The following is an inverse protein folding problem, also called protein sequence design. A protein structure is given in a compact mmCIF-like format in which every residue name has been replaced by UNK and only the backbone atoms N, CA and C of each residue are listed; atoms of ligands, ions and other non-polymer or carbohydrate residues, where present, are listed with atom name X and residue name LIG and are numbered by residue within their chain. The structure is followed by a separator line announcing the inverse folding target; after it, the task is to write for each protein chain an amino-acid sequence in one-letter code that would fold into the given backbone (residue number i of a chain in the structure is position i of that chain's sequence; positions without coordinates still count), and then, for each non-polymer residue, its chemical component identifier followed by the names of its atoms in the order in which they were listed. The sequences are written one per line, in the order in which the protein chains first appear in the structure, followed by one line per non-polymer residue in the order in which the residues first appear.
data_IF_033686671903
#
_entry.id   IF_033686671903
#
_cell.length_a   1.000
_cell.length_b   1.000
_cell.length_c   1.000
_cell.angle_alpha   90.00
_cell.angle_beta   90.00
_cell.angle_gamma   90.00
#
_symmetry.space_group_name_H-M   'P 1'
#
loop_
_entity.id
_entity.type
_entity.pdbx_description
1 polymer ?
#
# COMPACT_ATOMS: atom_id res chain seq x y z
N UNK A 1 36.33 -41.61 -45.09
CA UNK A 1 37.70 -40.60 -43.95
C UNK A 1 37.51 -39.56 -44.36
N UNK A 2 37.53 -38.51 -42.86
CA UNK A 2 37.72 -37.20 -42.64
C UNK A 2 38.89 -37.07 -41.71
N UNK A 3 40.55 -36.94 -41.89
CA UNK A 3 41.19 -36.82 -41.54
C UNK A 3 41.21 -35.62 -40.70
N UNK A 4 41.28 -35.52 -39.31
CA UNK A 4 41.42 -34.49 -38.07
C UNK A 4 42.68 -33.82 -38.25
N UNK A 5 43.51 -32.66 -38.91
CA UNK A 5 44.48 -32.22 -38.39
C UNK A 5 45.28 -32.09 -37.06
N UNK A 6 46.19 -32.61 -37.06
CA UNK A 6 47.03 -32.62 -35.54
C UNK A 6 47.21 -31.56 -35.36
N UNK A 7 46.79 -29.98 -36.03
CA UNK A 7 47.68 -28.91 -35.15
C UNK A 7 46.29 -28.26 -34.54
N UNK A 8 44.76 -28.82 -34.24
CA UNK A 8 43.91 -28.66 -33.96
C UNK A 8 44.02 -28.88 -32.16
N UNK A 9 44.24 -30.46 -32.21
CA UNK A 9 44.35 -30.81 -31.20
C UNK A 9 45.44 -30.17 -29.96
N UNK A 10 46.84 -29.56 -30.46
CA UNK A 10 47.55 -29.33 -29.77
C UNK A 10 46.99 -27.72 -29.21
N UNK A 11 46.50 -27.16 -29.69
CA UNK A 11 45.54 -26.03 -29.28
C UNK A 11 44.54 -26.30 -28.00
N UNK A 12 43.43 -27.17 -28.49
CA UNK A 12 42.69 -27.43 -27.40
C UNK A 12 43.48 -27.83 -26.06
N UNK A 13 44.28 -28.73 -26.09
CA UNK A 13 45.20 -29.19 -24.63
C UNK A 13 45.76 -27.90 -23.73
N UNK A 14 46.62 -27.39 -24.29
CA UNK A 14 46.89 -25.74 -24.15
C UNK A 14 45.63 -24.86 -23.40
N UNK A 15 44.83 -24.67 -24.11
CA UNK A 15 44.07 -24.18 -23.46
C UNK A 15 43.40 -24.27 -22.00
N UNK A 16 43.23 -25.90 -21.99
CA UNK A 16 43.08 -26.75 -20.79
C UNK A 16 43.73 -26.55 -19.93
N UNK A 17 45.16 -26.89 -20.02
CA UNK A 17 46.05 -26.60 -19.34
C UNK A 17 46.17 -25.32 -18.30
N UNK A 18 45.63 -23.87 -19.16
CA UNK A 18 45.81 -22.79 -19.13
C UNK A 18 44.64 -22.52 -17.37
N UNK A 19 43.21 -22.99 -18.23
CA UNK A 19 42.80 -23.06 -17.33
C UNK A 19 42.46 -23.94 -15.81
N UNK A 20 43.51 -25.16 -16.21
CA UNK A 20 43.65 -25.35 -14.86
C UNK A 20 44.87 -24.83 -13.80
N UNK A 21 45.62 -24.54 -14.55
CA UNK A 21 46.70 -23.20 -13.63
C UNK A 21 45.64 -22.03 -13.05
N UNK A 22 44.75 -21.24 -13.80
CA UNK A 22 44.07 -20.10 -13.51
C UNK A 22 43.14 -20.73 -12.17
N UNK A 23 42.84 -22.39 -12.02
CA UNK A 23 42.17 -22.58 -10.75
C UNK A 23 42.98 -23.01 -9.61
N UNK A 24 44.27 -23.64 -9.88
CA UNK A 24 45.00 -23.55 -8.79
C UNK A 24 45.47 -21.86 -8.15
N UNK A 25 45.88 -21.57 -8.88
CA UNK A 25 46.46 -19.90 -8.16
C UNK A 25 45.60 -19.07 -7.44
N UNK A 26 43.77 -19.40 -7.56
CA UNK A 26 42.76 -18.62 -7.24
C UNK A 26 42.71 -19.20 -5.47
N UNK A 27 43.50 -20.11 -5.07
CA UNK A 27 43.50 -20.50 -3.32
C UNK A 27 44.31 -20.38 -3.11
N UNK A 28 45.21 -19.97 -3.38
CA UNK A 28 46.34 -19.46 -2.48
C UNK A 28 46.24 -17.68 -1.96
N UNK A 29 45.17 -16.91 -2.70
CA UNK A 29 45.10 -15.37 -2.50
C UNK A 29 43.54 -15.82 -1.46
N UNK A 30 43.25 -16.74 -0.81
CA UNK A 30 42.15 -16.55 0.00
C UNK A 30 42.48 -16.88 1.43
N UNK A 31 44.25 -16.72 2.05
CA UNK A 31 44.06 -17.02 3.07
C UNK A 31 44.88 -15.39 3.95
N UNK A 32 45.14 -14.84 2.92
CA UNK A 32 45.73 -13.33 3.93
C UNK A 32 44.95 -12.04 3.91
N UNK A 33 43.76 -12.33 3.87
CA UNK A 33 42.94 -10.86 4.44
C UNK A 33 42.04 -11.54 5.67
N UNK A 34 42.62 -11.77 6.40
CA UNK A 34 41.57 -12.33 8.07
C UNK A 34 42.63 -11.40 8.81
N UNK A 35 42.79 -9.75 8.68
CA UNK A 35 43.09 -9.26 9.85
C UNK A 35 42.64 -7.99 9.59
N UNK A 36 42.03 -7.33 10.29
CA UNK A 36 41.19 -6.14 10.64
C UNK A 36 40.10 -5.29 10.01
N UNK A 37 38.60 -5.03 10.42
CA UNK A 37 38.08 -4.16 10.36
C UNK A 37 36.83 -4.58 10.84
N UNK A 38 36.40 -4.11 11.94
CA UNK A 38 35.23 -4.18 12.47
C UNK A 38 34.23 -3.37 11.40
N UNK A 39 33.13 -3.77 10.42
CA UNK A 39 32.14 -3.16 10.43
C UNK A 39 30.78 -4.18 9.94
N UNK A 40 30.30 -4.24 11.22
CA UNK A 40 28.83 -5.01 10.89
C UNK A 40 28.07 -5.12 9.99
N UNK A 41 28.79 -6.04 9.37
CA UNK A 41 27.50 -6.23 8.37
C UNK A 41 26.63 -6.73 8.96
N UNK A 42 25.23 -6.38 9.40
CA UNK A 42 23.99 -6.76 9.87
C UNK A 42 23.43 -7.06 8.20
N UNK A 43 23.30 -8.30 8.25
CA UNK A 43 22.90 -9.14 7.12
C UNK A 43 21.15 -8.89 7.62
N UNK A 44 20.28 -7.39 6.97
CA UNK A 44 19.26 -7.59 7.01
C UNK A 44 18.50 -9.07 6.37
N UNK A 45 17.85 -9.41 7.36
CA UNK A 45 17.10 -10.69 7.37
C UNK A 45 15.37 -10.13 7.28
N UNK A 46 15.10 -9.80 5.42
CA UNK A 46 14.00 -9.34 5.04
C UNK A 46 13.19 -10.07 5.39
N UNK A 47 12.64 -10.11 6.77
CA UNK A 47 11.68 -11.14 6.99
C UNK A 47 10.46 -10.26 6.47
N UNK A 48 9.24 -10.97 5.86
CA UNK A 48 8.29 -10.61 5.00
C UNK A 48 7.27 -10.04 6.11
N UNK A 49 7.12 -8.72 5.94
CA UNK A 49 6.42 -7.79 6.59
C UNK A 49 4.73 -8.47 6.77
N UNK A 50 4.77 -8.06 8.29
CA UNK A 50 3.22 -9.34 8.57
C UNK A 50 2.39 -8.01 7.99
N UNK A 51 1.20 -8.88 7.19
CA UNK A 51 0.18 -8.31 6.80
C UNK A 51 -0.74 -7.61 7.92
N UNK A 52 -0.72 -6.23 7.63
CA UNK A 52 -1.62 -5.45 8.76
C UNK A 52 -2.70 -6.14 8.39
N UNK A 53 -3.65 -5.87 9.82
CA UNK A 53 -4.66 -6.10 9.55
C UNK A 53 -5.64 -5.20 9.03
N UNK A 54 -6.45 -5.27 8.79
CA UNK A 54 -7.89 -4.37 8.37
C UNK A 54 -8.71 -4.03 8.76
N UNK A 55 -9.00 -4.83 10.20
CA UNK A 55 -9.83 -4.46 11.45
C UNK A 55 -8.98 -2.94 12.31
N UNK A 56 -9.74 -1.86 12.50
CA UNK A 56 -9.51 -0.87 13.14
C UNK A 56 -9.41 -1.42 14.59
N UNK A 57 -8.44 -0.58 15.35
CA UNK A 57 -8.49 -0.72 16.90
C UNK A 57 -9.31 0.00 17.40
N UNK A 58 -9.76 -0.38 18.59
CA UNK A 58 -10.91 0.18 19.56
C UNK A 58 -10.91 1.49 19.58
N UNK A 59 -9.93 2.23 19.38
CA UNK A 59 -9.65 3.63 19.52
C UNK A 59 -10.30 4.22 18.27
N UNK A 60 -10.44 3.32 16.89
CA UNK A 60 -10.94 4.16 15.92
C UNK A 60 -12.79 3.79 15.64
N UNK A 61 -12.80 3.04 16.47
CA UNK A 61 -14.84 3.21 16.48
C UNK A 61 -15.55 4.34 16.43
N UNK A 62 -15.74 4.78 15.50
CA UNK A 62 -16.81 5.71 15.29
C UNK A 62 -18.42 6.17 15.28
N UNK A 63 -17.94 6.10 16.93
CA UNK A 63 -19.59 6.56 17.68
C UNK A 63 -20.55 7.37 16.76
N UNK A 64 -21.02 6.84 15.68
CA UNK A 64 -22.24 7.59 15.22
C UNK A 64 -23.57 8.00 16.26
N UNK A 65 -23.43 9.04 16.58
CA UNK A 65 -23.98 9.86 17.46
C UNK A 65 -26.08 10.18 16.87
N UNK A 66 -26.87 8.95 17.50
CA UNK A 66 -28.02 8.72 17.26
C UNK A 66 -28.52 7.95 16.47
N UNK A 67 -27.87 7.18 15.39
CA UNK A 67 -27.82 5.80 14.90
C UNK A 67 -27.23 4.40 15.57
N UNK A 68 -28.28 3.39 15.94
CA UNK A 68 -27.63 2.06 16.42
C UNK A 68 -27.40 1.29 14.80
N UNK A 69 -25.99 1.02 15.33
CA UNK A 69 -25.58 -0.26 14.17
C UNK A 69 -25.99 -1.58 14.33
N UNK A 70 -26.96 -1.75 16.14
CA UNK A 70 -27.41 -3.39 15.60
C UNK A 70 -28.74 -2.97 15.04
N UNK A 71 -29.11 -3.65 14.07
CA UNK A 71 -30.50 -3.35 13.72
C UNK A 71 -31.61 -4.99 13.93
N UNK A 72 -31.17 -5.21 15.55
CA UNK A 72 -31.80 -6.28 16.28
C UNK A 72 -33.21 -5.90 16.93
N UNK A 73 -34.07 -6.50 16.21
CA UNK A 73 -35.41 -6.60 16.48
C UNK A 73 -36.53 -5.77 15.93
N UNK A 74 -36.23 -5.39 14.57
CA UNK A 74 -36.97 -4.37 13.75
C UNK A 74 -37.46 -5.02 12.33
N UNK A 75 -38.45 -5.45 12.01
CA UNK A 75 -38.69 -6.54 10.84
C UNK A 75 -38.82 -5.30 9.74
N UNK A 76 -37.82 -4.85 9.37
CA UNK A 76 -37.43 -3.60 8.41
C UNK A 76 -37.47 -4.62 7.24
N UNK A 77 -38.01 -3.60 5.69
CA UNK A 77 -38.03 -4.53 4.47
C UNK A 77 -36.46 -4.42 4.01
N UNK A 78 -36.38 -4.70 3.32
CA UNK A 78 -35.16 -4.94 2.84
C UNK A 78 -34.53 -3.44 1.99
N UNK A 79 -35.44 -3.15 1.54
CA UNK A 79 -35.54 -1.61 1.37
C UNK A 79 -35.00 -0.71 1.83
N UNK A 80 -36.02 -0.47 3.02
CA UNK A 80 -36.04 -0.38 4.50
C UNK A 80 -34.59 -0.39 5.16
N UNK A 81 -34.31 -1.60 4.93
CA UNK A 81 -32.76 -1.68 5.46
C UNK A 81 -31.34 -1.12 4.93
N UNK A 82 -31.43 -0.99 3.53
CA UNK A 82 -30.90 -0.63 2.50
C UNK A 82 -30.51 1.23 2.76
N UNK A 83 -31.68 1.29 2.37
CA UNK A 83 -31.77 2.86 3.02
C UNK A 83 -31.39 3.09 4.72
N UNK A 84 -31.30 2.37 5.65
CA UNK A 84 -30.85 2.43 6.89
C UNK A 84 -29.14 2.46 6.85
N UNK A 85 -28.78 1.65 6.34
CA UNK A 85 -27.08 1.64 5.48
C UNK A 85 -26.70 2.51 5.04
N UNK A 86 -27.31 3.18 4.18
CA UNK A 86 -26.88 4.07 3.33
C UNK A 86 -26.98 5.69 4.41
N UNK A 87 -28.37 5.56 5.47
CA UNK A 87 -28.11 6.70 6.06
C UNK A 87 -27.10 6.35 7.04
N UNK A 88 -26.76 5.73 7.53
CA UNK A 88 -25.89 5.52 8.32
C UNK A 88 -24.02 5.80 7.89
N UNK A 89 -23.98 5.46 6.57
CA UNK A 89 -22.72 5.56 5.92
C UNK A 89 -22.25 7.34 5.91
N UNK A 90 -23.97 8.38 5.33
CA UNK A 90 -23.56 9.05 5.29
C UNK A 90 -23.23 9.53 6.76
N UNK A 91 -24.07 9.56 7.87
CA UNK A 91 -23.41 10.26 9.09
C UNK A 91 -22.21 9.60 9.52
N UNK A 92 -22.04 8.57 9.28
CA UNK A 92 -20.18 8.57 9.19
C UNK A 92 -19.23 8.65 8.66
N UNK A 93 -19.23 9.36 7.47
CA UNK A 93 -18.57 10.18 6.26
C UNK A 93 -18.59 11.73 6.51
N UNK A 94 -19.72 12.24 7.18
CA UNK A 94 -20.31 13.63 7.60
C UNK A 94 -19.23 13.77 8.65
N UNK A 95 -19.18 12.73 9.71
CA UNK A 95 -18.56 12.85 11.24
C UNK A 95 -17.15 13.10 10.68
N UNK A 96 -16.85 12.19 9.87
CA UNK A 96 -15.43 12.23 9.75
C UNK A 96 -15.03 13.41 8.87
N UNK A 97 -15.80 14.04 8.22
CA UNK A 97 -15.19 15.29 7.67
C UNK A 97 -15.12 16.32 8.82
N UNK A 98 -16.06 16.44 9.34
CA UNK A 98 -16.20 17.19 10.93
C UNK A 98 -15.06 17.39 11.54
N UNK A 99 -14.71 16.16 12.28
CA UNK A 99 -14.08 15.87 12.67
C UNK A 99 -12.69 16.19 12.54
N UNK A 100 -12.24 15.64 11.38
CA UNK A 100 -10.63 15.80 10.33
C UNK A 100 -10.33 14.61 11.22
N UNK A 101 -10.45 13.19 11.24
CA UNK A 101 -10.38 12.33 11.43
C UNK A 101 -10.72 11.23 9.80
N UNK A 102 -9.70 11.53 8.70
CA UNK A 102 -9.42 11.60 7.12
C UNK A 102 -9.15 9.44 7.11
N UNK A 103 -8.81 9.16 7.94
CA UNK A 103 -8.45 7.28 8.46
C UNK A 103 -6.92 7.69 7.23
N UNK A 104 -6.46 8.35 7.88
CA UNK A 104 -5.08 8.30 7.21
C UNK A 104 -3.94 7.95 8.37
N UNK A 105 -3.25 6.66 7.72
CA UNK A 105 -2.52 6.38 8.73
C UNK A 105 -1.59 7.04 9.13
N UNK A 106 -0.91 7.91 10.49
CA UNK A 106 -0.17 8.43 11.06
C UNK A 106 1.38 8.11 10.15
N UNK A 107 1.27 6.63 10.43
CA UNK A 107 3.00 6.00 9.81
C UNK A 107 2.79 6.67 8.45
N UNK A 108 4.11 6.96 8.02
CA UNK A 108 4.62 7.23 6.72
C UNK A 108 5.03 5.94 5.79
N UNK A 109 5.67 4.95 6.18
CA UNK A 109 5.57 3.39 5.77
C UNK A 109 4.28 3.01 5.29
N UNK A 110 3.29 3.11 5.60
CA UNK A 110 1.89 2.26 5.69
C UNK A 110 0.74 3.15 4.21
N UNK A 111 1.89 4.24 3.77
CA UNK A 111 1.26 5.06 2.67
C UNK A 111 1.59 4.67 1.87
N UNK A 112 0.53 4.70 0.43
CA UNK A 112 0.71 4.76 -0.73
C UNK A 112 1.66 5.76 -1.21
N UNK A 113 2.51 5.83 -2.27
CA UNK A 113 2.95 6.93 -2.73
C UNK A 113 2.20 7.65 -3.61
N UNK A 114 2.63 9.18 -3.13
CA UNK A 114 2.17 10.08 -3.90
C UNK A 114 1.92 10.56 -4.37
N UNK A 115 0.67 10.80 -5.49
CA UNK A 115 0.69 11.44 -6.97
C UNK A 115 1.53 12.44 -7.22
N UNK A 116 1.86 13.18 -7.98
CA UNK A 116 2.79 14.55 -8.26
C UNK A 116 2.01 15.49 -8.13
N UNK A 117 2.70 16.60 -7.73
CA UNK A 117 1.76 17.81 -7.18
C UNK A 117 1.61 18.96 -8.38
N UNK A 118 0.47 19.14 -7.86
CA UNK A 118 -0.59 20.38 -8.56
C UNK A 118 -0.58 21.54 -8.17
N UNK A 119 -0.32 21.97 -9.35
CA UNK A 119 0.05 23.81 -8.41
C UNK A 119 -1.64 24.69 -8.96
N UNK A 120 -1.64 25.70 -8.43
CA UNK A 120 -2.56 26.83 -9.08
C UNK A 120 -1.92 27.70 -9.34
N UNK A 121 -2.50 29.00 -10.31
CA UNK A 121 -2.25 29.75 -10.64
C UNK A 121 -1.38 30.59 -9.30
N UNK A 122 -1.65 30.47 -8.09
CA UNK A 122 -0.73 31.27 -7.24
C UNK A 122 0.22 30.38 -6.57
N UNK A 123 0.89 29.42 -6.86
CA UNK A 123 1.67 28.35 -6.42
C UNK A 123 1.44 27.63 -5.29
N UNK A 124 0.37 27.39 -5.41
CA UNK A 124 -0.08 26.75 -3.80
C UNK A 124 -0.39 25.20 -4.39
N UNK A 125 -0.23 24.34 -3.48
CA UNK A 125 -0.27 22.99 -4.03
C UNK A 125 -1.71 22.25 -3.68
N UNK A 126 -2.40 22.02 -4.87
CA UNK A 126 -3.79 21.53 -4.70
C UNK A 126 -3.45 20.19 -3.93
N UNK A 127 -3.30 19.19 -4.89
CA UNK A 127 -3.07 17.86 -4.73
C UNK A 127 -2.31 17.34 -3.25
N UNK A 128 -2.76 18.46 -1.67
CA UNK A 128 -2.18 17.19 -1.01
C UNK A 128 -3.13 16.39 -0.59
N UNK A 129 -2.16 15.38 0.43
CA UNK A 129 -2.65 14.10 0.66
C UNK A 129 -3.91 14.27 1.42
N UNK A 130 -4.31 15.25 2.16
CA UNK A 130 -5.55 15.65 3.08
C UNK A 130 -7.10 15.88 1.95
N UNK A 131 -6.33 16.78 0.99
CA UNK A 131 -7.33 17.23 0.41
C UNK A 131 -7.62 16.57 -0.66
N UNK A 132 -6.67 15.06 -1.36
CA UNK A 132 -7.34 14.09 -2.02
C UNK A 132 -8.18 13.03 -0.99
N UNK A 133 -8.15 12.74 0.44
CA UNK A 133 -8.49 12.02 0.90
C UNK A 133 -10.33 12.68 1.68
N UNK A 134 -10.04 13.18 1.82
CA UNK A 134 -11.08 14.82 1.72
C UNK A 134 -11.94 14.93 0.79
N UNK A 135 -11.75 15.07 -0.73
CA UNK A 135 -12.04 15.78 -2.09
C UNK A 135 -13.00 13.56 -2.07
N UNK A 136 -12.08 12.75 -2.19
CA UNK A 136 -12.86 11.34 -2.01
C UNK A 136 -14.21 10.64 -0.95
N UNK A 137 -13.81 11.58 -0.11
CA UNK A 137 -14.92 11.10 1.46
C UNK A 137 -16.23 12.30 0.69
N UNK A 138 -16.03 13.33 0.36
CA UNK A 138 -16.96 14.08 0.03
C UNK A 138 -17.53 13.82 -1.47
N UNK A 139 -17.06 13.22 -2.44
CA UNK A 139 -17.49 12.52 -3.54
C UNK A 139 -18.30 11.35 -3.11
N UNK A 140 -17.86 10.38 -1.99
CA UNK A 140 -18.72 9.30 -1.47
C UNK A 140 -19.88 10.15 -0.88
N UNK A 141 -19.75 10.84 -0.23
CA UNK A 141 -21.10 11.17 0.70
C UNK A 141 -21.87 11.95 -0.42
N UNK A 142 -21.50 12.24 -1.51
CA UNK A 142 -22.41 12.87 -2.55
C UNK A 142 -23.16 11.91 -3.49
N UNK A 143 -22.62 10.89 -4.01
CA UNK A 143 -22.86 9.62 -4.45
C UNK A 143 -24.22 9.37 -3.67
N UNK A 144 -24.00 8.99 -2.03
CA UNK A 144 -24.57 8.01 -1.23
C UNK A 144 -25.50 9.06 -1.05
N UNK A 145 -25.91 10.39 -1.20
CA UNK A 145 -26.65 11.20 -0.62
C UNK A 145 -27.88 11.44 -2.49
N UNK A 146 -27.24 11.13 -3.66
CA UNK A 146 -27.96 11.06 -4.74
C UNK A 146 -28.90 9.72 -4.72
N UNK A 147 -28.19 8.85 -4.46
CA UNK A 147 -28.71 7.71 -4.38
C UNK A 147 -30.10 7.55 -3.43
N UNK A 148 -29.60 8.13 -2.27
CA UNK A 148 -30.74 7.98 -1.23
C UNK A 148 -31.99 9.19 -1.26
N UNK A 149 -32.01 9.98 -1.97
CA UNK A 149 -32.54 11.33 -2.82
C UNK A 149 -33.66 10.63 -3.91
N UNK A 150 -32.98 9.79 -4.70
CA UNK A 150 -33.87 8.94 -5.73
C UNK A 150 -34.70 8.01 -5.14
N UNK A 151 -34.28 7.46 -4.06
CA UNK A 151 -35.20 6.23 -3.23
C UNK A 151 -36.23 7.01 -2.17
N UNK A 152 -35.95 7.73 -1.79
CA UNK A 152 -36.94 8.23 -0.84
C UNK A 152 -36.94 10.16 -1.04
N UNK A 153 -38.06 9.94 -1.60
CA UNK A 153 -38.46 11.27 -1.84
C UNK A 153 -38.77 12.54 -0.74
N UNK A 154 -39.05 11.65 0.79
CA UNK A 154 -38.87 12.88 2.03
C UNK A 154 -37.72 12.83 1.89
N UNK A 155 -36.31 12.34 2.21
CA UNK A 155 -35.08 12.78 2.18
C UNK A 155 -34.41 14.05 2.07
N UNK A 156 -34.17 14.82 3.16
CA UNK A 156 -33.49 15.51 3.38
C UNK A 156 -31.96 15.02 3.62
N UNK A 157 -31.34 16.22 2.82
CA UNK A 157 -29.42 15.54 2.92
C UNK A 157 -29.23 16.69 4.09
N UNK A 158 -27.74 16.28 4.50
CA UNK A 158 -27.38 17.11 5.25
C UNK A 158 -26.64 18.25 5.05
N UNK A 159 -26.50 19.37 5.68
CA UNK A 159 -25.57 20.92 5.49
C UNK A 159 -24.67 20.07 5.39
N UNK A 160 -23.86 21.55 3.82
CA UNK A 160 -22.29 20.32 3.76
C UNK A 160 -21.30 21.65 5.37
#
# INVERSE_FOLDING_TARGET
MPHISRKEAKSKAEIVEKIRKIANDKDHDREKSKVGKHVSDKKVEIQPRRRQSRWSTEYDRVLIPGLPVALAGVELTKEQQDLYIIQLKIEEISLKLRTGNLGIPVKPEDRSPSPEPVYNTQGVRLNTREIRVRQKLEEERHDLVSVMTEKNSDYRPPPD
#
